data_IF_763407710676
#
_entry.id   IF_763407710676
#
_cell.length_a   1.000
_cell.length_b   1.000
_cell.length_c   1.000
_cell.angle_alpha   90.00
_cell.angle_beta   90.00
_cell.angle_gamma   90.00
#
_symmetry.space_group_name_H-M   'P 1'
#
loop_
_entity.id
_entity.type
_entity.pdbx_description
1 polymer ?
#
# COMPACT_ATOMS: atom_id res chain seq x y z
N UNK A 1 -8.21 -23.54 22.57
CA UNK A 1 -6.93 -24.53 21.62
C UNK A 1 -8.05 -24.58 20.23
N UNK A 2 -7.27 -25.06 19.48
CA UNK A 2 -7.31 -24.97 18.13
C UNK A 2 -6.82 -26.56 17.04
N UNK A 3 -7.54 -27.03 16.21
CA UNK A 3 -6.58 -28.21 15.71
C UNK A 3 -5.70 -27.49 14.45
N UNK A 4 -5.84 -26.89 13.92
CA UNK A 4 -4.99 -26.14 13.09
C UNK A 4 -5.07 -24.69 13.26
N UNK A 5 -3.91 -24.08 12.59
CA UNK A 5 -3.66 -22.00 12.71
C UNK A 5 -3.11 -22.15 11.22
N UNK A 6 -3.76 -20.76 10.71
CA UNK A 6 -3.54 -19.62 9.51
C UNK A 6 -2.84 -18.78 9.85
N UNK A 7 -1.07 -18.35 9.59
CA UNK A 7 -0.36 -17.40 9.65
C UNK A 7 -0.85 -16.07 8.88
N UNK A 8 -1.68 -15.38 8.75
CA UNK A 8 -2.44 -14.61 7.88
C UNK A 8 -1.51 -13.39 8.10
N UNK A 9 0.01 -12.99 8.77
CA UNK A 9 0.40 -11.49 8.74
C UNK A 9 1.30 -11.92 7.85
N UNK A 10 2.37 -10.64 7.85
CA UNK A 10 3.56 -10.31 6.87
C UNK A 10 4.34 -10.98 7.33
N UNK A 11 5.74 -11.42 6.67
CA UNK A 11 6.74 -12.70 7.62
C UNK A 11 7.51 -11.77 8.47
N UNK A 12 7.60 -10.58 8.16
CA UNK A 12 8.33 -10.03 9.40
C UNK A 12 7.60 -9.88 10.75
N UNK A 13 6.30 -9.59 10.53
CA UNK A 13 5.66 -9.51 11.51
C UNK A 13 5.59 -11.21 12.80
N UNK A 14 6.36 -12.09 11.79
CA UNK A 14 6.16 -13.73 12.67
C UNK A 14 7.40 -13.70 13.86
N UNK A 15 8.46 -12.81 13.47
CA UNK A 15 9.51 -12.46 14.23
C UNK A 15 8.86 -12.22 15.55
N UNK A 16 7.62 -11.07 15.73
CA UNK A 16 7.08 -10.83 17.13
C UNK A 16 6.65 -12.07 18.08
N UNK A 17 6.62 -13.35 17.35
CA UNK A 17 5.88 -14.42 17.72
C UNK A 17 7.04 -15.50 18.25
N UNK A 18 6.69 -16.47 19.34
CA UNK A 18 7.35 -17.46 20.09
C UNK A 18 6.98 -18.96 19.39
N UNK A 19 7.63 -19.32 18.48
CA UNK A 19 7.06 -20.71 18.13
C UNK A 19 7.72 -21.91 19.11
N UNK A 20 6.63 -22.68 19.47
CA UNK A 20 7.20 -24.23 20.33
C UNK A 20 6.63 -25.36 19.55
N UNK A 21 7.41 -26.43 18.68
CA UNK A 21 8.53 -26.08 18.46
C UNK A 21 9.30 -24.99 17.57
N UNK A 22 10.54 -24.19 17.61
CA UNK A 22 11.13 -23.76 16.75
C UNK A 22 10.88 -23.50 15.41
N UNK A 23 10.94 -22.49 14.81
CA UNK A 23 10.49 -22.67 13.28
C UNK A 23 11.96 -23.22 11.98
N UNK A 24 11.30 -24.23 11.34
CA UNK A 24 12.83 -24.39 10.53
C UNK A 24 13.53 -23.52 9.84
N UNK A 25 15.03 -23.96 10.02
CA UNK A 25 16.17 -22.74 9.91
C UNK A 25 16.08 -22.13 8.74
N UNK A 26 15.44 -22.75 7.55
CA UNK A 26 15.18 -21.68 6.47
C UNK A 26 13.87 -20.80 6.75
N UNK A 27 12.99 -21.12 6.83
CA UNK A 27 11.76 -20.19 7.32
C UNK A 27 12.34 -19.27 8.61
N UNK A 28 12.70 -19.29 9.25
CA UNK A 28 13.80 -18.87 10.69
C UNK A 28 14.18 -17.57 9.72
N UNK A 29 15.13 -17.86 8.95
CA UNK A 29 16.16 -16.80 8.12
C UNK A 29 15.18 -16.06 7.33
N UNK A 30 13.71 -16.65 6.64
CA UNK A 30 13.27 -15.80 5.69
C UNK A 30 12.95 -14.57 6.52
N UNK A 31 11.88 -14.96 7.52
CA UNK A 31 11.40 -14.05 8.25
C UNK A 31 11.99 -12.65 8.71
N UNK A 32 13.31 -12.75 8.63
CA UNK A 32 14.57 -11.89 9.19
C UNK A 32 14.68 -11.05 7.58
N UNK A 33 14.52 -11.54 6.09
CA UNK A 33 15.37 -10.89 5.58
C UNK A 33 14.31 -10.18 4.03
N UNK A 34 13.30 -10.17 4.84
CA UNK A 34 12.30 -9.71 3.79
C UNK A 34 11.39 -8.70 4.43
N UNK A 35 11.97 -7.37 4.45
CA UNK A 35 11.44 -5.66 4.79
C UNK A 35 10.50 -5.53 4.03
N UNK A 36 9.54 -4.76 4.32
CA UNK A 36 8.55 -4.15 3.85
C UNK A 36 8.71 -2.77 3.51
N UNK A 37 8.14 -2.52 1.60
CA UNK A 37 8.80 -1.37 1.17
C UNK A 37 8.07 -0.41 2.35
N UNK A 38 8.24 1.22 2.01
CA UNK A 38 7.80 2.35 2.58
C UNK A 38 6.82 3.32 1.36
N UNK A 39 5.61 3.35 2.17
CA UNK A 39 4.82 4.34 1.41
C UNK A 39 4.23 5.48 1.97
N UNK A 40 3.80 6.63 1.69
CA UNK A 40 2.76 7.55 2.29
C UNK A 40 1.73 7.62 1.28
N UNK A 41 0.70 7.30 1.69
CA UNK A 41 -0.96 7.34 0.88
C UNK A 41 -1.43 8.82 1.16
N UNK A 42 -1.21 9.62 0.41
CA UNK A 42 -2.15 11.34 0.25
C UNK A 42 -3.63 11.23 -0.57
N UNK A 43 -4.28 11.64 -0.16
CA UNK A 43 -5.57 11.76 -0.87
C UNK A 43 -5.82 13.59 -0.69
N UNK A 44 -6.06 13.84 -1.87
CA UNK A 44 -6.21 15.31 -1.75
C UNK A 44 -7.66 15.55 -2.81
N UNK A 45 -8.34 16.01 -1.66
CA UNK A 45 -9.90 16.20 -2.27
C UNK A 45 -10.24 17.69 -2.76
N UNK A 46 -10.90 17.92 -4.26
CA UNK A 46 -10.93 19.02 -4.49
C UNK A 46 -12.79 19.32 -4.63
N UNK A 47 -13.39 20.19 -5.22
CA UNK A 47 -14.96 20.77 -5.09
C UNK A 47 -15.38 20.04 -6.51
N UNK A 48 -14.29 20.19 -7.44
CA UNK A 48 -14.56 19.51 -8.75
C UNK A 48 -13.64 18.78 -9.34
N UNK A 49 -14.23 17.79 -10.33
CA UNK A 49 -13.07 16.90 -10.90
C UNK A 49 -12.48 17.21 -11.94
N UNK A 50 -11.97 18.77 -12.08
CA UNK A 50 -11.36 19.64 -13.04
C UNK A 50 -10.83 19.08 -14.14
N UNK A 51 -10.05 17.72 -13.55
CA UNK A 51 -8.58 17.37 -14.72
C UNK A 51 -9.50 16.62 -15.62
N UNK A 52 -10.55 15.85 -15.16
CA UNK A 52 -11.84 15.51 -16.24
C UNK A 52 -12.10 16.44 -17.62
N UNK A 53 -12.05 17.54 -16.90
CA UNK A 53 -12.81 18.76 -17.91
C UNK A 53 -11.51 19.12 -18.93
N UNK A 54 -10.47 18.87 -18.71
CA UNK A 54 -9.31 19.22 -19.20
C UNK A 54 -9.19 17.78 -20.53
N UNK A 55 -9.65 16.92 -19.91
CA UNK A 55 -9.81 15.55 -21.07
C UNK A 55 -8.53 14.44 -20.15
N UNK A 56 -8.01 15.10 -18.89
CA UNK A 56 -7.26 13.92 -18.19
C UNK A 56 -8.05 12.58 -17.46
N UNK A 57 -7.39 11.69 -17.00
CA UNK A 57 -8.53 10.16 -16.27
C UNK A 57 -7.91 10.67 -14.76
N UNK A 58 -7.01 11.34 -14.42
CA UNK A 58 -6.58 11.94 -12.99
C UNK A 58 -4.93 10.90 -12.67
N UNK A 59 -4.62 10.14 -13.70
CA UNK A 59 -2.87 9.19 -14.09
C UNK A 59 -2.22 9.98 -14.53
N UNK A 60 -1.19 10.36 -13.41
CA UNK A 60 0.56 11.22 -13.81
C UNK A 60 1.16 10.28 -12.79
N UNK A 61 2.07 10.07 -13.99
CA UNK A 61 3.82 9.36 -13.87
C UNK A 61 4.61 10.65 -13.81
N UNK A 62 4.99 10.83 -12.60
CA UNK A 62 5.67 12.34 -12.30
C UNK A 62 7.15 11.28 -12.18
N UNK A 63 8.38 11.55 -12.62
CA UNK A 63 9.28 11.06 -13.05
C UNK A 63 10.52 12.67 -12.63
N UNK A 64 10.03 13.69 -12.22
CA UNK A 64 11.13 14.58 -11.99
C UNK A 64 11.34 14.53 -10.61
N UNK A 65 13.05 14.84 -10.38
CA UNK A 65 13.92 14.55 -9.58
C UNK A 65 13.11 15.35 -8.33
N UNK A 66 12.58 15.33 -6.69
CA UNK A 66 12.43 15.79 -6.15
C UNK A 66 11.12 16.13 -5.95
N UNK A 67 10.11 15.66 -6.81
CA UNK A 67 8.68 15.46 -6.79
C UNK A 67 8.27 14.75 -5.61
N UNK A 68 7.23 15.60 -4.82
CA UNK A 68 7.11 14.37 -3.56
C UNK A 68 6.12 13.16 -3.82
N UNK A 69 5.72 13.08 -5.00
CA UNK A 69 4.59 11.77 -5.49
C UNK A 69 5.11 11.51 -7.19
N UNK A 70 4.99 10.06 -6.79
CA UNK A 70 5.52 9.67 -8.53
C UNK A 70 4.43 8.94 -9.42
N UNK A 71 3.50 8.22 -8.77
CA UNK A 71 2.53 8.09 -9.17
C UNK A 71 0.89 8.71 -8.65
N UNK A 72 -0.01 8.84 -9.38
CA UNK A 72 -1.21 9.24 -8.91
C UNK A 72 -2.42 8.60 -9.85
N UNK A 73 -3.36 8.66 -8.91
CA UNK A 73 -4.96 7.68 -9.62
C UNK A 73 -6.00 8.86 -9.21
N UNK A 74 -7.01 8.76 -10.03
CA UNK A 74 -8.40 9.31 -9.33
C UNK A 74 -9.01 8.61 -8.65
N UNK A 75 -9.23 9.06 -7.22
CA UNK A 75 -9.82 8.59 -6.25
C UNK A 75 -11.19 9.44 -6.16
N UNK A 76 -11.92 9.89 -7.39
CA UNK A 76 -13.17 10.14 -7.50
C UNK A 76 -14.18 8.89 -6.82
N UNK A 77 -15.22 9.23 -6.38
CA UNK A 77 -16.19 7.60 -5.96
C UNK A 77 -16.85 7.74 -7.41
N UNK A 78 -17.66 6.41 -7.52
CA UNK A 78 -18.22 5.89 -8.67
C UNK A 78 -19.16 6.52 -8.91
N UNK A 79 -20.01 7.68 -8.31
CA UNK A 79 -20.79 8.24 -8.06
C UNK A 79 -20.84 9.66 -8.96
N UNK A 80 -19.14 9.83 -9.02
CA UNK A 80 -18.74 11.28 -9.46
C UNK A 80 -18.71 11.74 -8.08
N UNK A 81 -19.00 11.76 -7.09
CA UNK A 81 -18.84 12.74 -5.74
C UNK A 81 -17.68 12.25 -5.28
N UNK A 82 -16.84 13.38 -4.30
CA UNK A 82 -16.29 13.52 -4.01
C UNK A 82 -15.12 13.64 -4.50
N UNK A 83 -14.46 14.58 -5.25
CA UNK A 83 -13.43 14.56 -6.27
C UNK A 83 -12.11 14.54 -5.94
N UNK A 84 -11.17 13.48 -5.54
CA UNK A 84 -9.72 13.06 -5.37
C UNK A 84 -8.74 12.62 -6.16
N UNK A 85 -7.69 12.97 -5.71
CA UNK A 85 -6.21 12.68 -6.33
C UNK A 85 -5.78 11.40 -5.57
N UNK A 86 -4.93 10.69 -5.67
CA UNK A 86 -4.91 9.35 -5.01
C UNK A 86 -3.30 9.77 -5.04
N UNK A 87 -2.08 9.92 -4.94
CA UNK A 87 -0.80 9.62 -4.74
C UNK A 87 -0.29 9.47 -3.53
#
# INVERSE_FOLDING_TARGET
QAKYVILATPPGLNMKMHFSPELPPLRNQLISRVPMGSVIKCMVYYKENFWRKKGYCGSMVIEEEGAPIGLTLDDTKPDGSVPAIMG
#
